data_IF_916279090032
#
_entry.id   IF_916279090032
#
_cell.length_a   1.000
_cell.length_b   1.000
_cell.length_c   1.000
_cell.angle_alpha   90.00
_cell.angle_beta   90.00
_cell.angle_gamma   90.00
#
_symmetry.space_group_name_H-M   'P 1'
#
loop_
_entity.id
_entity.type
_entity.pdbx_description
1 polymer ?
#
# COMPACT_ATOMS: atom_id res chain seq x y z
N UNK A 1 -10.29 -22.35 -18.06
CA UNK A 1 -11.08 -21.96 -17.09
C UNK A 1 -12.04 -21.05 -16.46
N UNK A 2 -13.39 -21.33 -16.64
CA UNK A 2 -13.82 -19.84 -16.64
C UNK A 2 -13.31 -19.17 -15.02
N UNK A 3 -13.12 -18.06 -14.87
CA UNK A 3 -12.86 -16.81 -13.78
C UNK A 3 -14.39 -17.65 -13.17
N UNK A 4 -14.35 -17.13 -11.82
CA UNK A 4 -15.24 -17.29 -11.28
C UNK A 4 -15.91 -16.05 -11.24
N UNK A 5 -17.44 -15.38 -10.38
CA UNK A 5 -17.37 -13.55 -10.64
C UNK A 5 -16.25 -13.10 -9.78
N UNK A 6 -16.01 -12.15 -10.23
CA UNK A 6 -15.45 -10.69 -9.48
C UNK A 6 -15.64 -11.02 -8.12
N UNK A 7 -14.37 -10.67 -6.97
CA UNK A 7 -14.91 -10.37 -5.58
C UNK A 7 -15.52 -8.91 -5.70
N UNK A 8 -14.99 -8.49 -7.31
CA UNK A 8 -15.65 -6.99 -6.92
C UNK A 8 -16.84 -6.23 -7.38
N UNK A 9 -17.56 -5.34 -6.73
CA UNK A 9 -18.87 -4.79 -6.85
C UNK A 9 -18.36 -3.64 -6.99
N UNK A 10 -18.95 -2.66 -8.22
CA UNK A 10 -18.80 -1.33 -8.36
C UNK A 10 -20.20 -0.62 -8.33
N UNK A 11 -19.69 0.27 -7.40
CA UNK A 11 -20.85 0.99 -6.52
C UNK A 11 -21.77 2.18 -7.71
N UNK A 12 -22.23 2.82 -8.03
CA UNK A 12 -23.47 4.13 -8.96
C UNK A 12 -22.13 4.64 -8.98
N UNK A 13 -21.60 5.33 -8.04
CA UNK A 13 -20.10 6.08 -8.41
C UNK A 13 -19.12 5.91 -9.42
N UNK A 14 -19.13 4.26 -9.38
CA UNK A 14 -18.02 4.05 -10.06
C UNK A 14 -16.79 3.61 -9.37
N UNK A 15 -16.72 3.44 -8.06
CA UNK A 15 -15.98 2.80 -7.13
C UNK A 15 -15.55 1.27 -7.17
N UNK A 16 -14.90 0.68 -6.57
CA UNK A 16 -14.69 -0.55 -6.61
C UNK A 16 -14.99 -1.11 -4.88
N UNK A 17 -15.70 -1.92 -4.71
CA UNK A 17 -16.14 -2.48 -3.33
C UNK A 17 -15.76 -4.24 -3.24
N UNK A 18 -14.78 -4.29 -2.07
CA UNK A 18 -14.58 -5.66 -1.83
C UNK A 18 -16.11 -5.99 -1.17
N UNK A 19 -16.41 -7.25 -1.88
CA UNK A 19 -17.91 -7.83 -1.56
C UNK A 19 -17.93 -8.51 -0.17
N UNK A 20 -16.43 -9.02 0.14
CA UNK A 20 -16.09 -9.69 1.19
C UNK A 20 -16.56 -9.39 2.80
N UNK A 21 -15.48 -7.97 2.50
CA UNK A 21 -16.03 -6.89 3.65
C UNK A 21 -16.61 -5.92 3.42
N UNK A 22 -17.42 -5.77 2.64
CA UNK A 22 -18.73 -4.49 1.94
C UNK A 22 -17.91 -3.19 2.04
N UNK A 23 -16.67 -2.89 1.88
CA UNK A 23 -15.63 -2.28 2.30
C UNK A 23 -15.30 -1.33 0.28
N UNK A 24 -15.00 -0.08 0.53
CA UNK A 24 -14.57 0.47 -0.71
C UNK A 24 -13.47 0.53 -0.60
N UNK A 25 -12.44 0.98 -1.94
CA UNK A 25 -10.91 0.78 -1.55
C UNK A 25 -10.70 2.30 -1.57
N UNK A 26 -11.15 3.25 -2.01
CA UNK A 26 -10.91 4.48 -1.54
C UNK A 26 -11.83 5.64 -0.95
N UNK A 27 -11.64 6.26 -0.94
CA UNK A 27 -13.11 7.73 -0.48
C UNK A 27 -13.63 7.93 -1.61
N UNK A 28 -14.88 8.71 -1.48
CA UNK A 28 -16.00 9.14 -2.23
C UNK A 28 -14.99 10.23 -3.39
N UNK A 29 -14.62 10.98 -2.33
CA UNK A 29 -14.21 12.53 -2.90
C UNK A 29 -12.93 11.99 -4.07
N UNK A 30 -11.63 12.29 -3.65
CA UNK A 30 -10.72 11.98 -4.39
C UNK A 30 -9.42 11.06 -3.13
N UNK A 31 -9.79 9.65 -3.68
CA UNK A 31 -8.85 8.49 -3.19
C UNK A 31 -7.38 8.83 -3.66
N UNK A 32 -6.71 9.62 -4.79
CA UNK A 32 -5.49 9.95 -4.86
C UNK A 32 -4.69 11.47 -4.03
N UNK A 33 -6.00 12.02 -3.78
CA UNK A 33 -5.65 13.46 -2.63
C UNK A 33 -5.40 13.21 -1.56
N UNK A 34 -6.34 12.10 -0.94
CA UNK A 34 -6.34 11.21 0.26
C UNK A 34 -5.16 10.47 0.33
N UNK A 35 -4.57 9.40 -0.30
CA UNK A 35 -3.39 8.87 -0.84
C UNK A 35 -2.24 9.84 -0.46
N UNK A 36 -1.96 11.05 -1.34
CA UNK A 36 -0.99 11.62 -1.44
C UNK A 36 -0.74 12.22 0.77
N UNK A 37 -2.01 13.32 0.67
CA UNK A 37 -2.18 13.39 2.50
C UNK A 37 -1.45 12.71 3.49
N UNK A 38 -2.06 10.99 3.33
CA UNK A 38 -2.58 10.28 4.41
C UNK A 38 -1.11 9.52 4.40
N UNK A 39 -0.42 9.07 2.91
CA UNK A 39 0.29 8.52 3.27
C UNK A 39 1.42 8.92 2.84
N UNK A 40 1.58 9.90 1.33
CA UNK A 40 3.41 10.16 1.50
C UNK A 40 3.24 11.39 2.19
N UNK A 41 2.42 12.55 2.59
CA UNK A 41 2.60 13.53 3.64
C UNK A 41 3.06 13.23 4.79
N UNK A 42 1.86 12.09 5.44
CA UNK A 42 2.08 11.60 7.11
C UNK A 42 3.63 10.87 7.31
N UNK A 43 4.16 10.07 5.76
CA UNK A 43 5.35 9.79 6.01
C UNK A 43 6.32 10.87 5.84
N UNK A 44 5.63 11.76 5.52
CA UNK A 44 7.31 12.79 5.41
C UNK A 44 8.04 12.48 3.84
N UNK A 45 7.65 12.37 3.11
CA UNK A 45 7.73 12.41 1.33
C UNK A 45 7.85 13.83 0.72
N UNK A 46 8.87 14.26 0.06
CA UNK A 46 9.99 13.62 -0.22
C UNK A 46 10.91 13.81 0.82
N UNK A 47 10.85 14.48 1.32
CA UNK A 47 11.89 14.87 2.36
C UNK A 47 12.74 13.90 3.19
N UNK A 48 11.94 12.57 3.64
CA UNK A 48 11.91 11.74 4.38
C UNK A 48 13.51 10.85 3.68
N UNK A 49 13.32 10.90 2.15
CA UNK A 49 14.13 10.43 1.49
C UNK A 49 15.47 11.07 1.02
N UNK A 50 15.76 12.65 1.27
CA UNK A 50 16.75 13.49 0.86
C UNK A 50 18.05 13.12 1.22
N UNK A 51 19.14 13.15 0.28
CA UNK A 51 20.07 12.73 0.52
C UNK A 51 20.51 11.08 0.87
N UNK A 52 19.66 10.18 0.69
CA UNK A 52 19.66 8.60 0.80
C UNK A 52 19.89 8.26 -0.44
N UNK A 53 20.58 7.22 -1.19
CA UNK A 53 20.52 6.28 -1.99
C UNK A 53 19.57 5.33 -2.64
N UNK A 54 19.14 4.77 -1.24
CA UNK A 54 17.90 3.76 -1.28
C UNK A 54 16.65 4.37 -0.34
N UNK A 55 15.63 3.87 -0.48
CA UNK A 55 14.61 4.40 0.46
C UNK A 55 13.41 3.09 0.52
N UNK A 56 13.04 2.49 1.68
CA UNK A 56 11.95 1.18 1.58
C UNK A 56 10.80 1.87 2.44
N UNK A 57 9.55 1.35 1.45
CA UNK A 57 8.41 1.38 1.92
C UNK A 57 7.40 0.27 1.80
N UNK A 58 7.41 -0.19 3.21
CA UNK A 58 6.21 -1.36 3.37
C UNK A 58 4.87 -0.94 3.21
N UNK A 59 3.67 -2.13 3.29
CA UNK A 59 2.20 -1.43 3.02
C UNK A 59 1.61 -2.56 3.12
N UNK A 60 1.19 -2.32 4.09
CA UNK A 60 -0.43 -3.53 4.10
C UNK A 60 -1.54 -2.78 3.59
N UNK A 61 -1.87 -3.54 2.83
CA UNK A 61 -3.06 -3.80 1.66
C UNK A 61 -2.67 -2.89 0.36
N UNK A 62 -2.34 -3.80 -0.49
CA UNK A 62 -1.82 -3.12 -1.97
C UNK A 62 -3.43 -3.04 -2.37
N UNK A 63 -4.24 -3.73 -2.72
CA UNK A 63 -5.28 -2.68 -3.06
C UNK A 63 -6.10 -2.78 -4.73
N UNK A 64 -5.70 -1.83 -4.83
CA UNK A 64 -5.76 -1.31 -6.45
C UNK A 64 -4.69 -0.75 -6.94
N UNK A 65 -3.35 -0.96 -6.23
CA UNK A 65 -2.13 0.11 -6.91
C UNK A 65 -2.25 1.20 -6.56
N UNK A 66 -3.07 2.14 -6.21
CA UNK A 66 -3.40 3.66 -5.83
C UNK A 66 -2.16 4.47 -5.22
N UNK A 67 -1.61 3.45 -4.11
CA UNK A 67 -0.31 4.31 -3.09
C UNK A 67 0.64 4.42 -3.55
N UNK A 68 1.10 3.03 -4.46
CA UNK A 68 2.27 2.38 -4.98
C UNK A 68 2.50 3.61 -6.55
N UNK A 69 1.36 3.92 -7.30
CA UNK A 69 1.03 4.76 -7.85
C UNK A 69 1.33 6.32 -7.60
N UNK A 70 0.76 6.54 -6.49
CA UNK A 70 1.06 8.05 -6.01
C UNK A 70 2.79 7.90 -5.54
N UNK A 71 3.26 6.83 -4.73
CA UNK A 71 4.56 7.34 -4.33
C UNK A 71 5.28 7.27 -5.59
N UNK A 72 5.34 6.62 -6.86
CA UNK A 72 6.46 6.33 -7.89
C UNK A 72 6.11 7.52 -8.61
N UNK A 73 5.00 8.32 -8.62
CA UNK A 73 4.65 9.52 -9.61
C UNK A 73 5.29 10.37 -8.78
N UNK A 74 5.59 10.20 -7.14
CA UNK A 74 6.05 11.41 -6.09
C UNK A 74 8.05 11.31 -6.33
N UNK A 75 8.45 9.70 -6.47
CA UNK A 75 9.26 8.85 -6.67
C UNK A 75 10.22 9.75 -7.76
N UNK A 76 9.43 9.78 -9.28
CA UNK A 76 10.08 10.09 -10.26
C UNK A 76 10.59 11.21 -10.38
N UNK A 77 9.52 12.65 -9.65
CA UNK A 77 9.57 13.88 -9.45
C UNK A 77 10.46 14.70 -8.61
N UNK A 78 10.77 13.73 -7.07
CA UNK A 78 11.52 13.89 -6.54
C UNK A 78 12.76 13.14 -5.96
N UNK A 79 12.39 11.95 -5.84
CA UNK A 79 13.74 10.68 -5.88
C UNK A 79 15.52 11.39 -6.16
N UNK A 80 16.08 10.56 -5.46
CA UNK A 80 17.14 11.17 -5.66
C UNK A 80 18.11 10.63 -6.56
N UNK A 81 18.86 11.39 -7.46
CA UNK A 81 19.40 11.07 -8.82
C UNK A 81 20.13 9.48 -8.93
N UNK A 82 19.56 8.71 -9.74
CA UNK A 82 20.15 7.18 -9.48
C UNK A 82 19.94 6.67 -8.32
N UNK A 83 19.22 7.13 -7.20
CA UNK A 83 18.10 6.24 -6.08
C UNK A 83 17.32 5.22 -6.14
N UNK A 84 17.38 4.25 -5.68
CA UNK A 84 16.48 3.23 -5.41
C UNK A 84 15.24 2.77 -4.81
N UNK A 85 13.85 2.75 -5.07
CA UNK A 85 13.20 2.59 -4.78
C UNK A 85 12.71 1.25 -3.76
N UNK A 86 12.54 0.76 -2.87
CA UNK A 86 11.87 -0.54 -2.46
C UNK A 86 10.80 -0.22 -2.05
N UNK A 87 9.72 -1.34 -2.43
CA UNK A 87 8.59 -1.46 -1.86
C UNK A 87 8.39 -2.88 -1.49
N UNK A 88 7.64 -2.99 -0.30
CA UNK A 88 7.21 -4.53 0.15
C UNK A 88 5.73 -4.27 0.56
N UNK A 89 4.65 -4.81 -0.64
CA UNK A 89 3.45 -4.54 -0.48
C UNK A 89 3.04 -5.82 0.14
N UNK A 90 1.55 -5.69 0.79
CA UNK A 90 1.50 -7.03 1.08
C UNK A 90 -0.07 -7.00 0.66
N UNK A 91 -0.78 -8.01 0.52
CA UNK A 91 -2.51 -8.36 0.22
C UNK A 91 -2.52 -9.46 -0.04
N UNK A 92 -4.14 -9.76 0.56
CA UNK A 92 -4.58 -11.52 1.32
C UNK A 92 -5.47 -11.24 -0.14
N UNK A 93 -5.72 -10.75 -0.98
CA UNK A 93 -6.63 -10.93 -1.97
C UNK A 93 -6.74 -9.67 -2.92
N UNK A 94 -6.03 -10.02 -3.79
CA UNK A 94 -5.61 -9.56 -5.02
C UNK A 94 -6.73 -9.64 -5.99
N UNK A 95 -7.12 -7.82 -5.94
CA UNK A 95 -7.75 -7.28 -6.69
C UNK A 95 -7.79 -8.30 -8.48
N UNK A 96 -8.60 -8.60 -9.73
CA UNK A 96 -8.68 -8.94 -10.28
C UNK A 96 -7.80 -7.71 -11.69
N UNK A 97 -6.80 -7.74 -12.08
CA UNK A 97 -6.45 -7.36 -13.07
C UNK A 97 -7.10 -6.53 -14.13
N UNK A 98 -8.43 -6.71 -14.65
CA UNK A 98 -9.01 -5.64 -15.65
C UNK A 98 -10.18 -4.73 -14.40
N UNK A 99 -10.04 -5.10 -13.15
CA UNK A 99 -10.77 -4.74 -12.11
C UNK A 99 -10.50 -3.21 -11.63
N UNK A 100 -8.61 -3.52 -11.57
CA UNK A 100 -7.69 -2.76 -10.97
C UNK A 100 -7.47 -1.07 -12.18
N UNK A 101 -7.32 -2.34 -13.27
CA UNK A 101 -7.39 -0.85 -14.41
C UNK A 101 -8.61 -0.06 -14.78
N UNK A 102 -9.10 -0.54 -14.64
CA UNK A 102 -11.01 0.39 -14.48
C UNK A 102 -11.06 1.26 -13.28
N UNK A 103 -10.22 0.70 -11.86
CA UNK A 103 -10.13 1.87 -10.85
C UNK A 103 -9.22 2.67 -11.28
N UNK A 104 -8.00 2.46 -11.88
CA UNK A 104 -7.05 3.79 -11.61
C UNK A 104 -6.75 4.43 -13.17
N UNK A 105 -8.31 3.97 -13.54
CA UNK A 105 -8.63 4.76 -15.20
C UNK A 105 -9.34 6.38 -14.32
N UNK A 106 -9.62 6.30 -13.48
CA UNK A 106 -9.81 7.45 -12.36
C UNK A 106 -9.29 8.72 -12.41
N UNK A 107 -7.55 8.41 -12.67
CA UNK A 107 -6.42 9.35 -12.52
C UNK A 107 -6.22 9.23 -14.16
N UNK A 108 -6.20 10.33 -14.63
CA UNK A 108 -5.45 10.15 -15.83
C UNK A 108 -3.73 10.74 -15.99
N UNK A 109 -3.95 11.41 -15.08
CA UNK A 109 -2.59 11.97 -14.66
C UNK A 109 -1.27 10.89 -14.23
N UNK A 110 -1.92 9.61 -13.60
CA UNK A 110 -0.77 8.02 -13.42
C UNK A 110 -0.83 7.71 -14.38
N UNK A 111 -1.46 7.64 -15.72
CA UNK A 111 -2.27 6.84 -16.54
C UNK A 111 -0.89 6.14 -16.54
N UNK A 112 0.26 6.32 -17.66
CA UNK A 112 1.74 6.22 -17.82
C UNK A 112 2.22 4.97 -16.77
N UNK A 113 1.92 5.31 -15.22
CA UNK A 113 2.30 4.37 -14.53
C UNK A 113 1.84 3.20 -13.89
N UNK A 114 0.46 3.33 -14.21
CA UNK A 114 -0.96 2.57 -14.12
C UNK A 114 -0.63 1.55 -15.35
N UNK A 115 -0.12 1.57 -16.65
CA UNK A 115 -0.13 1.13 -17.71
C UNK A 115 1.05 0.16 -17.60
N UNK A 116 1.92 0.78 -16.82
CA UNK A 116 2.76 -0.23 -16.53
C UNK A 116 3.03 -1.17 -15.74
N UNK A 117 2.34 -0.73 -14.38
CA UNK A 117 2.08 -1.77 -13.34
C UNK A 117 0.48 -2.64 -13.47
N UNK A 118 0.10 -2.60 -14.50
CA UNK A 118 -1.22 -3.17 -15.06
C UNK A 118 -0.38 -4.03 -16.18
N UNK A 119 0.49 -3.87 -17.09
CA UNK A 119 1.30 -4.86 -17.49
C UNK A 119 1.77 -6.23 -16.95
N UNK A 120 2.17 -5.76 -15.85
CA UNK A 120 3.40 -6.47 -15.34
C UNK A 120 2.27 -6.63 -13.67
N UNK A 121 1.09 -7.26 -14.03
CA UNK A 121 0.03 -7.38 -12.81
C UNK A 121 0.63 -8.87 -12.47
N UNK A 122 0.77 -8.93 -11.52
CA UNK A 122 0.94 -10.48 -10.96
C UNK A 122 -0.53 -11.33 -11.31
N UNK A 123 -0.37 -12.70 -11.41
CA UNK A 123 -1.10 -14.19 -11.39
C UNK A 123 -1.66 -13.29 -9.55
N UNK A 124 -2.97 -14.29 -9.37
CA UNK A 124 -3.51 -14.23 -8.07
C UNK A 124 -3.23 -15.74 -7.19
N UNK A 125 -1.95 -15.89 -7.28
CA UNK A 125 -1.09 -17.21 -6.70
C UNK A 125 -0.23 -16.56 -5.67
N UNK A 126 -0.86 -17.57 -4.51
CA UNK A 126 0.20 -17.26 -2.85
C UNK A 126 1.47 -17.08 -3.22
N UNK A 127 2.12 -16.67 -2.74
CA UNK A 127 3.76 -16.43 -2.40
C UNK A 127 4.13 -14.65 -3.09
N UNK A 128 5.28 -14.62 -2.75
CA UNK A 128 6.27 -13.70 -3.29
C UNK A 128 6.37 -13.08 -4.94
N UNK A 129 5.70 -11.76 -4.91
CA UNK A 129 5.76 -11.67 -6.44
C UNK A 129 6.95 -10.49 -6.92
N UNK A 130 7.64 -10.29 -7.16
CA UNK A 130 8.64 -9.39 -8.17
C UNK A 130 8.32 -8.87 -8.96
N UNK A 131 7.90 -7.42 -9.35
CA UNK A 131 8.02 -6.53 -10.13
C UNK A 131 8.87 -5.41 -10.02
N UNK A 132 10.09 -5.70 -11.03
CA UNK A 132 11.00 -4.94 -11.61
C UNK A 132 10.15 -3.66 -12.57
N UNK A 133 10.48 -2.66 -11.65
CA UNK A 133 10.34 -1.05 -12.13
C UNK A 133 11.01 -0.25 -12.93
N UNK A 134 12.07 -0.79 -13.17
CA UNK A 134 13.77 0.33 -13.87
C UNK A 134 13.31 1.24 -14.54
N UNK A 135 12.44 1.38 -15.15
CA UNK A 135 12.42 3.19 -15.40
C UNK A 135 12.15 3.99 -14.95
N UNK A 136 11.55 3.68 -13.47
CA UNK A 136 11.30 4.38 -12.13
C UNK A 136 12.35 3.96 -11.40
N UNK A 137 13.14 3.44 -11.80
CA UNK A 137 14.40 3.21 -10.28
C UNK A 137 13.74 2.23 -9.27
N UNK A 138 12.65 1.56 -9.28
CA UNK A 138 11.95 0.89 -8.23
C UNK A 138 11.89 -0.63 -8.83
N UNK A 139 11.40 -1.33 -7.64
CA UNK A 139 11.30 -2.85 -7.39
C UNK A 139 10.23 -2.38 -6.44
N UNK A 140 9.08 -3.42 -6.82
CA UNK A 140 7.99 -4.05 -5.77
C UNK A 140 7.92 -5.53 -6.07
N UNK A 141 8.22 -5.43 -4.41
CA UNK A 141 7.77 -7.27 -3.83
C UNK A 141 6.33 -7.22 -3.50
N UNK A 142 5.60 -7.89 -4.08
CA UNK A 142 4.19 -8.07 -3.92
C UNK A 142 3.97 -9.36 -3.06
N UNK A 143 3.47 -9.42 -1.95
CA UNK A 143 3.40 -10.72 -0.97
C UNK A 143 1.61 -11.00 -0.91
N UNK A 144 1.55 -12.17 -1.75
CA UNK A 144 -0.20 -12.53 -1.68
C UNK A 144 -0.08 -13.74 -0.89
N UNK A 145 -0.57 -12.96 0.80
CA UNK A 145 -0.63 -13.59 1.79
C UNK A 145 -1.01 -13.25 3.02
N UNK A 146 -1.37 -13.80 3.76
CA UNK A 146 -2.04 -12.83 5.28
C UNK A 146 -0.56 -12.10 5.58
N UNK A 147 -0.76 -11.08 6.16
CA UNK A 147 0.13 -10.29 6.26
C UNK A 147 0.89 -10.30 7.30
N UNK A 148 0.85 -11.34 8.34
CA UNK A 148 1.84 -11.92 9.56
C UNK A 148 2.72 -12.85 8.99
N UNK A 149 2.13 -13.82 7.72
CA UNK A 149 3.22 -15.12 7.11
C UNK A 149 3.87 -13.87 6.54
N UNK A 150 3.49 -13.16 5.33
CA UNK A 150 4.42 -12.26 4.58
C UNK A 150 5.18 -11.31 5.32
N UNK A 151 5.34 -11.10 6.21
CA UNK A 151 6.15 -10.16 7.55
C UNK A 151 7.05 -10.85 8.24
N UNK A 152 6.80 -12.40 8.93
CA UNK A 152 7.78 -13.34 8.69
C UNK A 152 8.53 -13.97 8.31
N UNK A 153 8.23 -13.76 6.78
CA UNK A 153 9.15 -14.25 5.85
C UNK A 153 9.70 -13.35 5.08
N UNK A 154 9.97 -12.19 5.47
CA UNK A 154 10.44 -10.55 4.93
C UNK A 154 11.68 -10.32 5.76
N UNK A 155 12.80 -10.36 5.42
CA UNK A 155 13.81 -10.06 6.33
C UNK A 155 14.12 -8.82 5.95
N UNK A 156 13.32 -7.74 5.61
CA UNK A 156 13.44 -6.24 4.99
C UNK A 156 13.37 -5.27 6.50
N UNK A 157 13.51 -3.75 6.30
CA UNK A 157 13.34 -2.97 7.05
C UNK A 157 12.44 -2.07 6.24
N UNK A 158 11.63 -1.13 6.46
CA UNK A 158 11.08 -0.10 5.65
C UNK A 158 11.51 1.12 6.73
N UNK A 159 11.54 2.31 5.94
CA UNK A 159 11.95 3.80 6.44
C UNK A 159 10.38 4.64 6.30
N UNK A 160 9.96 3.73 5.45
CA UNK A 160 7.99 4.44 5.88
C UNK A 160 7.18 3.20 5.83
N UNK A 161 5.95 3.27 6.51
CA UNK A 161 4.89 2.26 6.09
C UNK A 161 3.57 3.30 5.91
N UNK A 162 2.78 2.41 4.77
CA UNK A 162 1.80 3.00 4.42
C UNK A 162 0.71 1.71 4.72
N UNK A 163 -0.16 1.76 5.94
CA UNK A 163 -1.12 0.98 7.11
C UNK A 163 -2.35 1.21 6.38
N UNK A 164 -2.63 0.72 5.17
CA UNK A 164 -4.08 1.12 4.50
C UNK A 164 -4.61 -0.63 4.57
N UNK A 165 -5.99 -0.71 4.74
CA UNK A 165 -6.61 -1.46 4.61
C UNK A 165 -7.81 -1.34 5.00
N UNK A 166 -9.03 -2.34 4.65
CA UNK A 166 -10.47 -2.22 5.17
C UNK A 166 -10.61 -1.59 6.57
N UNK A 167 -11.87 -0.98 6.91
CA UNK A 167 -11.69 -0.68 8.19
C UNK A 167 -11.77 -1.45 9.41
N UNK A 168 -11.34 -1.17 10.25
CA UNK A 168 -10.77 -2.20 11.45
C UNK A 168 -12.08 -3.04 12.38
N UNK A 169 -13.19 -2.34 11.87
CA UNK A 169 -14.42 -3.21 12.41
C UNK A 169 -15.01 -4.48 11.10
N UNK A 170 -14.56 -3.80 9.79
CA UNK A 170 -14.09 -4.92 8.88
C UNK A 170 -13.61 -5.72 8.67
N UNK A 171 -12.49 -5.28 9.04
CA UNK A 171 -11.23 -6.58 8.63
C UNK A 171 -10.72 -6.19 10.09
N UNK A 172 -10.80 -7.17 11.45
CA UNK A 172 -9.58 -6.70 12.52
C UNK A 172 -8.80 -7.40 12.56
N UNK A 173 -8.57 -8.44 11.43
CA UNK A 173 -7.26 -9.36 11.36
C UNK A 173 -5.96 -8.22 11.07
N UNK A 174 -6.27 -7.47 9.97
CA UNK A 174 -4.95 -6.23 10.18
C UNK A 174 -4.69 -4.97 10.47
N UNK A 175 -5.34 -5.46 11.82
CA UNK A 175 -5.07 -3.91 12.42
C UNK A 175 -4.85 -4.69 14.33
N UNK A 176 -4.31 -6.46 14.47
CA UNK A 176 -4.17 -7.32 15.93
C UNK A 176 -2.50 -6.32 16.38
N UNK A 177 -2.79 -6.58 17.49
CA UNK A 177 -2.31 -5.80 18.18
C UNK A 177 -0.81 -6.66 17.76
N UNK A 178 -0.30 -8.09 16.96
CA UNK A 178 0.63 -8.96 16.81
C UNK A 178 1.17 -8.73 15.48
N UNK A 179 0.51 -8.28 14.37
CA UNK A 179 0.78 -7.50 13.41
C UNK A 179 1.05 -6.31 13.57
N UNK A 180 1.07 -5.90 14.32
CA UNK A 180 1.38 -4.24 15.05
C UNK A 180 2.80 -4.26 15.46
N UNK A 181 3.22 -4.98 16.04
CA UNK A 181 4.50 -5.40 17.09
C UNK A 181 5.64 -5.73 15.78
N UNK A 182 4.91 -6.79 14.77
CA UNK A 182 5.53 -7.51 13.30
C UNK A 182 6.15 -5.59 12.36
N UNK A 183 5.27 -5.30 11.68
CA UNK A 183 5.34 -3.87 11.39
C UNK A 183 6.37 -3.13 12.30
N UNK A 184 6.55 -2.99 13.45
CA UNK A 184 7.31 -2.49 14.16
C UNK A 184 8.80 -2.76 14.15
N UNK A 185 8.91 -4.08 13.87
CA UNK A 185 9.91 -4.95 14.40
C UNK A 185 10.71 -5.07 12.50
N UNK A 186 9.75 -4.54 11.79
CA UNK A 186 10.27 -4.43 10.42
C UNK A 186 10.32 -3.08 10.09
N UNK A 187 10.51 -2.00 11.03
CA UNK A 187 10.40 -0.70 10.67
C UNK A 187 12.18 -0.39 11.10
N UNK A 188 12.94 0.57 10.29
CA UNK A 188 14.07 1.04 10.60
C UNK A 188 14.06 2.22 11.30
N UNK A 189 14.97 2.52 11.79
CA UNK A 189 15.12 3.24 13.05
C UNK A 189 14.84 5.07 12.55
N UNK A 190 13.60 5.38 13.22
CA UNK A 190 13.20 6.77 12.84
C UNK A 190 11.92 6.56 11.61
N UNK A 191 11.69 5.36 10.96
CA UNK A 191 10.52 5.09 10.33
C UNK A 191 9.44 5.78 10.46
N UNK A 192 8.77 6.20 9.35
CA UNK A 192 6.93 6.96 9.75
C UNK A 192 6.15 6.11 9.37
N UNK A 193 5.19 6.00 9.76
CA UNK A 193 3.33 5.39 9.39
C UNK A 193 2.61 6.63 9.25
N UNK A 194 1.52 6.13 7.87
CA UNK A 194 0.61 6.86 7.57
C UNK A 194 -0.60 5.45 7.76
N UNK A 195 -1.88 6.20 8.21
CA UNK A 195 -2.86 5.35 8.27
C UNK A 195 -4.46 6.45 7.97
N UNK A 196 -5.17 6.01 7.33
CA UNK A 196 -6.63 6.63 7.61
C UNK A 196 -7.49 6.46 9.00
N UNK A 197 -7.11 5.47 9.26
CA UNK A 197 -8.01 4.51 10.48
C UNK A 197 -7.39 5.82 12.12
N UNK A 198 -8.26 6.27 12.44
CA UNK A 198 -8.45 6.89 13.48
C UNK A 198 -9.34 6.35 15.50
N UNK A 199 -9.21 4.66 14.67
CA UNK A 199 -9.97 3.91 15.77
C UNK A 199 -9.02 3.82 16.88
N UNK A 200 -9.47 3.90 18.20
CA UNK A 200 -8.27 3.93 19.33
C UNK A 200 -7.61 2.83 19.51
N UNK A 201 -8.31 2.06 19.40
CA UNK A 201 -7.77 0.32 19.03
C UNK A 201 -6.35 0.21 18.37
N UNK A 202 -6.64 0.73 17.16
CA UNK A 202 -5.28 0.87 16.66
C UNK A 202 -4.08 1.66 17.18
N UNK A 203 -4.33 2.96 17.26
CA UNK A 203 -3.51 3.89 18.22
C UNK A 203 -3.01 3.43 19.22
N UNK A 204 -3.58 2.61 20.12
CA UNK A 204 -3.24 1.62 21.37
C UNK A 204 -2.23 0.61 20.94
N UNK A 205 -2.29 -0.12 19.77
CA UNK A 205 -1.72 -1.41 19.25
C UNK A 205 -0.64 -0.42 18.32
N UNK A 206 -0.42 0.55 18.05
CA UNK A 206 0.73 1.51 17.39
C UNK A 206 1.82 1.78 18.65
N UNK A 207 1.20 2.73 19.61
CA UNK A 207 1.62 3.32 20.58
C UNK A 207 2.18 2.08 21.78
N UNK A 208 1.83 1.08 21.83
CA UNK A 208 2.20 -0.14 22.62
C UNK A 208 3.43 -0.92 21.83
N UNK A 209 3.24 -1.10 20.34
CA UNK A 209 4.30 -1.00 18.92
C UNK A 209 5.61 -0.09 19.47
N UNK A 210 5.41 0.93 20.04
CA UNK A 210 6.95 1.82 20.47
C UNK A 210 5.99 2.74 19.38
N UNK A 211 5.39 3.30 18.40
CA UNK A 211 5.00 4.30 17.49
C UNK A 211 4.81 5.49 18.31
N UNK A 212 5.35 6.86 18.07
CA UNK A 212 4.50 8.17 18.61
C UNK A 212 3.81 8.26 17.76
N UNK A 213 2.58 8.46 18.14
CA UNK A 213 1.17 8.33 17.62
C UNK A 213 0.51 9.96 17.45
N UNK A 214 0.37 10.68 16.23
CA UNK A 214 -0.19 12.07 16.13
C UNK A 214 -1.45 12.06 14.94
N UNK A 215 -1.76 13.15 15.33
CA UNK A 215 -3.10 13.27 14.57
C UNK A 215 -3.31 14.22 13.54
N UNK A 216 -2.80 14.11 12.76
CA UNK A 216 -2.81 14.80 11.02
C UNK A 216 -4.07 15.99 11.09
#
# INVERSE_FOLDING_TARGET
>A
MQAGPSPIEWTEDGRPRFILYGDAYFGADDGLAESRAVFLGGCGLPGAWTGRRSFTVGELGFGTGLNILALLDLWRRAGPAGGRLHVFSIEAHLMPRDDAARALAAWPELSELAEVLIERWPEARRGFHRIDLPEFGAVLDLALMDAGEALAGWDGRADAWFLDGFAPALNPDMWREDLLQAVAAHSAPGARAGTFTVAGRVRRGLEAAGFEVRRA
#
